data_IF_659064376208
#
_entry.id   IF_659064376208
#
_cell.length_a   1.000
_cell.length_b   1.000
_cell.length_c   1.000
_cell.angle_alpha   90.00
_cell.angle_beta   90.00
_cell.angle_gamma   90.00
#
_symmetry.space_group_name_H-M   'P 1'
#
loop_
_entity.id
_entity.type
_entity.pdbx_description
1 polymer ?
#
# COMPACT_ATOMS: atom_id res chain seq x y z
N UNK A 1 4.85 -24.99 1.14
CA UNK A 1 6.44 -25.37 1.28
C UNK A 1 7.09 -24.57 -0.26
N UNK A 2 7.30 -23.71 -0.42
CA UNK A 2 8.61 -23.13 -1.32
C UNK A 2 9.42 -23.33 -1.47
N UNK A 3 10.84 -23.58 -1.87
CA UNK A 3 11.99 -23.90 -1.76
C UNK A 3 12.81 -22.78 -2.77
N UNK A 4 13.57 -22.31 -2.96
CA UNK A 4 14.43 -21.48 -3.36
C UNK A 4 14.92 -21.72 -4.74
N UNK A 5 15.25 -23.05 -5.42
CA UNK A 5 15.35 -23.34 -6.10
C UNK A 5 13.74 -23.96 -7.04
N UNK A 6 12.66 -23.78 -6.55
CA UNK A 6 11.21 -23.87 -7.05
C UNK A 6 11.01 -25.43 -7.07
N UNK A 7 12.34 -26.25 -6.97
CA UNK A 7 11.84 -27.89 -6.41
C UNK A 7 10.48 -27.94 -5.86
N UNK A 8 10.09 -27.65 -4.88
CA UNK A 8 8.36 -27.24 -4.80
C UNK A 8 8.17 -25.82 -4.53
N UNK A 9 6.70 -25.54 -5.32
CA UNK A 9 6.44 -24.51 -5.97
C UNK A 9 5.10 -24.02 -5.12
N UNK A 10 4.83 -23.46 -4.06
CA UNK A 10 3.75 -23.31 -3.25
C UNK A 10 2.73 -24.67 -2.68
N UNK A 11 4.07 -25.80 -2.95
CA UNK A 11 3.09 -27.02 -2.96
C UNK A 11 2.69 -27.13 -1.64
N UNK A 12 1.33 -27.76 -1.66
CA UNK A 12 0.27 -28.16 -0.47
C UNK A 12 1.32 -29.65 0.18
N UNK A 13 1.55 -29.24 1.62
CA UNK A 13 1.97 -30.64 2.18
C UNK A 13 0.62 -30.85 3.50
N UNK A 14 1.40 -31.65 3.77
CA UNK A 14 0.47 -32.59 5.04
C UNK A 14 0.97 -32.67 5.98
N UNK A 15 1.33 -32.80 7.20
CA UNK A 15 2.25 -33.38 8.18
C UNK A 15 1.20 -34.04 9.07
N UNK A 16 1.44 -35.25 9.71
CA UNK A 16 0.41 -35.89 10.90
C UNK A 16 0.95 -35.23 12.46
N UNK A 17 0.68 -35.01 12.93
CA UNK A 17 0.55 -35.04 14.36
C UNK A 17 0.82 -36.50 15.16
N UNK A 18 2.02 -36.48 15.87
CA UNK A 18 2.29 -37.80 16.23
C UNK A 18 2.69 -37.66 17.62
N UNK A 19 2.59 -38.82 18.55
CA UNK A 19 2.76 -38.28 20.00
C UNK A 19 4.19 -39.03 20.44
N UNK A 20 5.12 -38.99 19.52
CA UNK A 20 6.80 -38.86 19.78
C UNK A 20 7.13 -37.51 20.62
N UNK A 21 7.55 -38.24 21.88
CA UNK A 21 8.35 -37.32 22.96
C UNK A 21 10.09 -36.28 22.13
N UNK A 22 10.37 -37.44 20.84
CA UNK A 22 11.32 -36.73 20.56
C UNK A 22 11.48 -35.62 19.48
N UNK A 23 11.39 -34.08 20.45
CA UNK A 23 11.80 -33.24 19.61
C UNK A 23 12.96 -33.09 18.78
N UNK A 24 12.74 -32.57 17.76
CA UNK A 24 13.43 -31.74 16.53
C UNK A 24 14.89 -31.03 17.90
N UNK A 25 15.98 -30.85 17.38
CA UNK A 25 16.61 -29.62 18.09
C UNK A 25 15.92 -28.65 18.20
N UNK A 26 15.12 -28.45 16.68
CA UNK A 26 14.86 -26.79 16.55
C UNK A 26 13.22 -26.83 16.98
N UNK A 27 12.35 -26.73 18.32
CA UNK A 27 10.90 -27.06 18.73
C UNK A 27 10.77 -25.39 18.47
N UNK A 28 9.24 -25.53 17.78
CA UNK A 28 8.31 -23.87 18.00
C UNK A 28 7.05 -24.71 18.76
N UNK A 29 7.03 -23.72 20.30
CA UNK A 29 6.27 -24.09 20.99
C UNK A 29 4.85 -23.27 20.70
N UNK A 30 4.02 -23.60 20.58
CA UNK A 30 2.18 -22.65 20.34
C UNK A 30 1.79 -22.61 21.26
N UNK A 31 1.70 -21.17 21.97
CA UNK A 31 0.83 -20.98 22.83
C UNK A 31 -0.39 -20.40 22.59
N UNK A 32 -1.54 -20.70 22.51
CA UNK A 32 -3.09 -20.42 22.07
C UNK A 32 -3.88 -19.61 23.39
N UNK A 33 -3.39 -19.44 24.61
CA UNK A 33 -3.63 -18.55 25.61
C UNK A 33 -3.05 -16.89 25.22
N UNK A 34 -1.74 -16.94 24.85
CA UNK A 34 -1.01 -15.36 24.83
C UNK A 34 -1.63 -15.03 22.84
N UNK A 35 -2.41 -13.90 23.10
CA UNK A 35 -2.72 -13.41 21.66
C UNK A 35 -1.86 -12.03 21.84
N UNK A 36 -1.73 -11.48 20.60
CA UNK A 36 -1.43 -10.40 20.19
C UNK A 36 -2.26 -9.54 19.10
N UNK A 37 -1.60 -8.69 18.02
CA UNK A 37 -2.63 -7.79 17.28
C UNK A 37 -3.52 -8.76 16.23
N UNK A 38 -4.75 -8.45 16.42
CA UNK A 38 -6.15 -8.97 15.28
C UNK A 38 -5.25 -8.79 13.50
N UNK A 39 -4.99 -9.59 12.97
CA UNK A 39 -4.58 -9.44 11.60
C UNK A 39 -6.05 -8.95 10.74
N UNK A 40 -5.34 -7.52 9.72
CA UNK A 40 -6.46 -7.27 8.70
C UNK A 40 -5.71 -7.69 7.37
N UNK A 41 -5.02 -8.28 7.25
CA UNK A 41 -4.67 -8.64 5.95
C UNK A 41 -3.21 -8.67 5.27
N UNK A 42 -2.83 -9.18 3.96
CA UNK A 42 -1.81 -9.47 3.59
C UNK A 42 -1.94 -9.14 1.85
N UNK A 43 -1.41 -8.45 1.01
CA UNK A 43 -1.58 -8.67 -0.17
C UNK A 43 -0.48 -7.71 -1.42
N UNK A 44 -0.81 -6.83 -2.36
CA UNK A 44 -0.38 -6.38 -2.67
C UNK A 44 -0.88 -5.01 -3.43
N UNK A 45 -0.34 -4.00 -4.16
CA UNK A 45 -0.75 -2.89 -4.58
C UNK A 45 -1.15 -3.07 -6.01
N UNK A 46 -2.29 -2.59 -6.20
CA UNK A 46 -3.14 -3.02 -7.32
C UNK A 46 -3.24 -1.96 -8.60
N UNK A 47 -2.10 -0.60 -8.58
CA UNK A 47 -1.66 -0.06 -9.52
C UNK A 47 -2.46 0.43 -10.82
N UNK A 48 -2.69 1.34 -11.55
CA UNK A 48 -2.68 1.95 -12.65
C UNK A 48 -2.40 0.27 -13.87
N UNK A 49 -0.58 0.38 -13.60
CA UNK A 49 0.20 -0.46 -14.29
C UNK A 49 -0.31 -1.83 -14.40
N UNK A 50 -0.75 -2.40 -12.99
CA UNK A 50 -1.22 -3.88 -13.05
C UNK A 50 -2.28 -3.94 -13.33
N UNK A 51 -3.13 -3.18 -13.30
CA UNK A 51 -4.53 -2.83 -13.95
C UNK A 51 -4.34 -2.98 -15.38
N UNK A 52 -3.08 -2.48 -15.99
CA UNK A 52 -3.09 -2.27 -17.59
C UNK A 52 -2.48 -3.66 -17.48
N UNK A 53 -1.73 -4.37 -16.80
CA UNK A 53 -1.09 -5.42 -17.68
C UNK A 53 -2.30 -6.96 -17.04
N UNK A 54 -2.90 -6.72 -16.16
CA UNK A 54 -4.18 -7.45 -16.45
C UNK A 54 -4.93 -7.94 -17.28
N UNK A 55 -5.69 -6.50 -17.97
CA UNK A 55 -6.39 -6.14 -18.68
C UNK A 55 -5.80 -6.70 -19.93
N UNK A 56 -4.59 -6.92 -20.37
CA UNK A 56 -4.00 -7.30 -21.75
C UNK A 56 -4.05 -8.89 -21.54
N UNK A 57 -4.25 -9.49 -20.62
CA UNK A 57 -4.41 -11.07 -20.44
C UNK A 57 -5.53 -11.54 -21.35
N UNK A 58 -6.09 -12.77 -21.85
CA UNK A 58 -7.41 -13.22 -22.20
C UNK A 58 -8.09 -13.35 -21.02
N UNK A 59 -9.44 -13.07 -20.99
CA UNK A 59 -10.00 -12.95 -20.03
C UNK A 59 -10.30 -14.25 -18.68
N UNK A 60 -10.31 -15.35 -19.37
CA UNK A 60 -9.75 -16.89 -18.87
C UNK A 60 -8.45 -16.87 -17.95
N UNK A 61 -7.51 -16.38 -18.73
CA UNK A 61 -6.28 -16.64 -18.06
C UNK A 61 -6.13 -15.64 -16.89
N UNK A 62 -6.51 -14.16 -17.29
CA UNK A 62 -6.83 -13.39 -15.83
C UNK A 62 -7.30 -13.69 -14.51
N UNK A 63 -8.80 -14.37 -15.01
CA UNK A 63 -9.47 -14.52 -13.89
C UNK A 63 -8.83 -15.79 -13.59
N UNK A 64 -7.79 -16.98 -13.85
CA UNK A 64 -7.59 -17.77 -13.08
C UNK A 64 -6.27 -17.54 -12.60
N UNK A 65 -5.90 -16.29 -12.81
CA UNK A 65 -4.24 -15.99 -11.98
C UNK A 65 -5.30 -15.32 -10.97
N UNK A 66 -6.15 -14.32 -10.94
CA UNK A 66 -6.95 -13.35 -9.84
C UNK A 66 -7.53 -14.52 -8.90
N UNK A 67 -8.33 -15.51 -9.38
CA UNK A 67 -8.87 -16.79 -8.38
C UNK A 67 -7.53 -17.61 -7.46
N UNK A 68 -6.37 -17.55 -8.37
CA UNK A 68 -5.44 -18.51 -7.39
C UNK A 68 -4.68 -17.10 -6.27
N UNK A 69 -4.55 -15.98 -6.65
CA UNK A 69 -4.08 -15.02 -6.23
C UNK A 69 -4.96 -14.56 -4.69
N UNK A 70 -6.70 -14.51 -5.20
CA UNK A 70 -7.26 -13.68 -4.19
C UNK A 70 -8.25 -14.49 -3.70
N UNK A 71 -8.60 -15.84 -4.00
CA UNK A 71 -10.11 -16.65 -3.41
C UNK A 71 -9.10 -17.38 -1.88
N UNK A 72 -10.30 -17.37 -1.09
CA UNK A 72 -9.81 -17.95 0.19
C UNK A 72 -10.23 -19.19 -0.11
N UNK A 73 -10.88 -20.16 -0.72
CA UNK A 73 -11.05 -21.23 -0.90
C UNK A 73 -10.63 -21.93 -1.65
N UNK A 74 -10.01 -21.32 -2.99
CA UNK A 74 -9.12 -22.17 -4.20
C UNK A 74 -7.64 -21.42 -4.38
N UNK A 75 -7.37 -20.61 -4.04
CA UNK A 75 -6.60 -19.41 -3.82
C UNK A 75 -5.49 -19.48 -3.10
N UNK A 76 -4.86 -18.29 -2.73
CA UNK A 76 -3.75 -18.55 -1.66
C UNK A 76 -4.65 -17.03 -0.89
N UNK A 77 -5.44 -16.41 -0.86
CA UNK A 77 -6.43 -15.90 -0.11
C UNK A 77 -5.59 -14.21 0.70
N UNK A 78 -5.11 -13.59 -0.95
CA UNK A 78 -4.70 -12.10 -0.63
C UNK A 78 -6.14 -11.24 -0.34
N UNK A 79 -5.74 -10.64 0.99
CA UNK A 79 -7.17 -10.04 1.56
C UNK A 79 -6.50 -8.72 1.58
N UNK A 80 -5.66 -8.42 1.32
CA UNK A 80 -5.55 -6.11 1.43
C UNK A 80 -4.48 -5.98 0.69
N UNK A 81 -5.72 -5.07 -0.33
CA UNK A 81 -4.72 -4.64 -1.27
C UNK A 81 -4.85 -2.91 -1.14
N UNK A 82 -3.69 -2.09 -1.49
CA UNK A 82 -3.81 -0.60 -2.08
C UNK A 82 -3.67 -0.52 -3.73
N UNK A 83 -4.46 0.91 -3.50
CA UNK A 83 -4.57 1.97 -4.77
C UNK A 83 -4.53 3.20 -4.75
N UNK A 84 -3.89 4.16 -5.68
CA UNK A 84 -3.22 5.31 -5.74
C UNK A 84 -5.01 6.02 -5.59
N UNK A 85 -5.20 7.12 -4.92
CA UNK A 85 -5.90 8.64 -5.38
C UNK A 85 -5.46 8.95 -6.80
N UNK A 86 -6.05 9.08 -7.68
CA UNK A 86 -5.29 9.82 -9.03
C UNK A 86 -4.01 9.17 -9.17
N UNK A 87 -3.02 9.85 -9.59
CA UNK A 87 -2.00 8.82 -10.46
C UNK A 87 -0.81 8.56 -9.05
N UNK A 88 -0.22 7.29 -9.56
CA UNK A 88 1.05 7.07 -8.46
C UNK A 88 2.63 7.07 -10.05
N UNK A 89 3.23 6.65 -9.38
CA UNK A 89 4.88 6.37 -10.07
C UNK A 89 4.42 5.34 -11.18
N UNK A 90 3.38 4.39 -11.08
CA UNK A 90 3.03 3.06 -11.71
C UNK A 90 1.76 3.39 -12.47
N UNK A 91 1.31 4.48 -12.49
CA UNK A 91 0.33 4.95 -13.60
C UNK A 91 0.65 5.18 -15.28
N UNK A 92 -0.64 5.30 -15.85
CA UNK A 92 -0.29 5.42 -17.50
C UNK A 92 -0.17 7.09 -17.83
N UNK A 93 -0.55 7.91 -17.06
CA UNK A 93 0.08 9.23 -16.87
C UNK A 93 -0.26 9.82 -15.60
N UNK A 94 0.16 11.12 -15.48
CA UNK A 94 0.23 11.95 -14.34
C UNK A 94 -1.10 12.38 -14.52
N UNK A 95 -2.23 12.39 -13.84
CA UNK A 95 -3.17 13.35 -13.19
C UNK A 95 -3.77 13.17 -12.11
N UNK A 96 -4.82 13.84 -11.40
CA UNK A 96 -5.50 13.94 -10.63
C UNK A 96 -6.75 14.01 -10.69
N UNK A 97 -8.20 13.34 -9.61
CA UNK A 97 -9.38 13.61 -9.94
C UNK A 97 -10.20 14.97 -10.26
N UNK A 98 -9.30 15.62 -10.17
CA UNK A 98 -10.06 17.32 -10.28
C UNK A 98 -8.59 18.27 -10.35
N UNK A 99 -8.31 18.21 -11.63
CA UNK A 99 -6.97 18.69 -12.72
C UNK A 99 -7.52 20.27 -13.01
N UNK A 100 -9.00 20.25 -13.03
CA UNK A 100 -9.64 22.21 -13.72
C UNK A 100 -9.71 22.52 -11.97
N UNK A 101 -9.38 23.56 -11.94
CA UNK A 101 -9.63 24.14 -10.24
C UNK A 101 -10.99 24.45 -10.22
N UNK A 102 -11.15 24.44 -8.90
CA UNK A 102 -12.43 24.07 -7.99
C UNK A 102 -12.85 22.98 -7.83
N UNK A 103 -12.88 22.58 -6.76
CA UNK A 103 -13.85 20.81 -6.42
C UNK A 103 -15.17 20.61 -7.00
N UNK A 104 -15.82 21.46 -7.26
CA UNK A 104 -16.91 20.90 -7.87
C UNK A 104 -16.45 20.48 -9.56
N UNK A 105 -15.25 20.59 -9.92
CA UNK A 105 -14.99 19.94 -11.09
C UNK A 105 -14.14 17.93 -10.87
N UNK A 106 -14.31 18.03 -9.72
CA UNK A 106 -14.20 16.42 -9.22
C UNK A 106 -14.91 15.49 -10.26
N UNK A 107 -14.39 14.59 -10.57
CA UNK A 107 -14.47 13.40 -11.18
C UNK A 107 -13.28 12.32 -11.58
N UNK A 108 -14.01 10.77 -11.59
CA UNK A 108 -13.01 9.68 -11.46
C UNK A 108 -12.39 10.07 -13.05
N UNK A 109 -11.61 9.73 -12.88
CA UNK A 109 -10.50 9.48 -14.77
C UNK A 109 -10.41 8.55 -15.76
N UNK A 110 -10.13 8.85 -16.90
CA UNK A 110 -10.04 7.62 -17.54
C UNK A 110 -9.45 6.26 -17.31
N UNK A 111 -8.38 6.32 -15.97
CA UNK A 111 -7.58 5.33 -15.41
C UNK A 111 -8.65 4.74 -14.81
N UNK A 112 -9.33 5.10 -13.53
CA UNK A 112 -9.68 5.04 -12.90
C UNK A 112 -11.07 4.00 -13.51
N UNK A 113 -11.76 4.47 -14.42
CA UNK A 113 -13.17 4.03 -15.13
C UNK A 113 -12.64 2.67 -16.19
N UNK A 114 -11.57 2.76 -16.39
CA UNK A 114 -10.90 2.01 -17.52
C UNK A 114 -10.24 0.70 -17.10
N UNK A 115 -9.59 0.65 -16.11
CA UNK A 115 -8.30 -0.11 -16.02
C UNK A 115 -8.77 -0.11 -14.24
N UNK A 116 -8.82 0.49 -13.07
CA UNK A 116 -8.81 0.43 -12.27
C UNK A 116 -9.94 -0.52 -11.28
N UNK A 117 -11.19 0.23 -11.83
CA UNK A 117 -12.48 -0.40 -11.44
C UNK A 117 -12.72 -1.34 -12.14
N UNK A 118 -12.57 -1.77 -13.28
CA UNK A 118 -12.93 -3.23 -14.41
C UNK A 118 -12.00 -3.93 -12.87
N UNK A 119 -10.88 -3.61 -12.43
CA UNK A 119 -9.63 -5.12 -12.17
C UNK A 119 -10.57 -5.20 -10.71
N UNK A 120 -10.75 -4.48 -10.03
CA UNK A 120 -11.67 -4.37 -8.11
C UNK A 120 -12.64 -4.92 -8.68
N UNK A 121 -13.71 -4.86 -9.28
CA UNK A 121 -14.47 -5.24 -9.30
C UNK A 121 -14.80 -7.27 -9.76
N UNK A 122 -13.75 -7.19 -10.83
CA UNK A 122 -13.26 -8.97 -10.78
C UNK A 122 -12.43 -9.21 -9.84
N UNK A 123 -11.61 -8.69 -8.57
CA UNK A 123 -11.29 -9.19 -7.56
C UNK A 123 -12.19 -9.17 -6.74
N UNK A 124 -13.40 -8.80 -6.17
CA UNK A 124 -14.34 -8.16 -5.37
C UNK A 124 -15.24 -9.36 -6.06
N UNK A 125 -15.59 -9.59 -6.81
CA UNK A 125 -16.41 -10.91 -7.40
C UNK A 125 -15.82 -12.36 -7.10
N UNK A 126 -14.63 -12.20 -6.80
CA UNK A 126 -13.78 -13.46 -6.34
C UNK A 126 -13.57 -13.86 -4.49
N UNK A 127 -13.15 -12.40 -4.09
CA UNK A 127 -13.52 -12.33 -2.46
C UNK A 127 -13.91 -11.08 -2.10
N UNK A 128 -15.03 -10.96 -1.59
CA UNK A 128 -16.03 -9.74 -1.22
C UNK A 128 -15.10 -9.20 -0.54
N UNK A 129 -14.39 -9.51 0.56
CA UNK A 129 -14.30 -9.53 2.07
C UNK A 129 -12.84 -8.78 1.58
N UNK A 130 -11.86 -8.19 0.96
CA UNK A 130 -11.01 -7.81 0.37
C UNK A 130 -10.97 -6.11 1.40
N UNK A 131 -10.12 -6.14 2.51
CA UNK A 131 -9.69 -4.90 2.24
C UNK A 131 -9.07 -3.75 0.93
N UNK A 132 -9.25 -2.23 1.48
CA UNK A 132 -9.01 -1.72 0.21
C UNK A 132 -8.14 -0.42 1.02
N UNK A 133 -7.23 -0.23 0.90
CA UNK A 133 -6.88 0.76 1.18
C UNK A 133 -6.17 2.05 0.21
N UNK A 134 -6.11 3.38 0.50
CA UNK A 134 -5.92 3.93 -0.79
C UNK A 134 -4.51 5.07 -0.38
N UNK A 135 -3.99 5.67 -1.36
CA UNK A 135 -2.73 6.77 -0.71
C UNK A 135 -2.54 7.81 -2.34
N UNK A 136 -3.33 9.02 -1.86
CA UNK A 136 -2.53 10.14 -2.92
C UNK A 136 -1.40 10.19 -2.81
N UNK A 137 -0.06 10.05 -4.15
CA UNK A 137 1.20 10.92 -4.34
C UNK A 137 1.28 12.30 -4.50
N UNK A 138 0.06 13.18 -5.29
CA UNK A 138 0.12 14.39 -5.25
C UNK A 138 -0.84 14.91 -4.67
N UNK A 139 -1.28 16.23 -4.69
CA UNK A 139 -3.10 17.14 -4.09
C UNK A 139 -2.74 17.27 -5.83
N UNK A 140 -4.16 17.88 -6.42
CA UNK A 140 -3.94 18.71 -7.28
C UNK A 140 -3.34 19.70 -7.52
N UNK A 141 -2.90 20.13 -8.93
CA UNK A 141 -1.78 20.87 -9.22
C UNK A 141 -2.36 22.09 -8.86
N UNK A 142 -3.23 22.61 -8.63
CA UNK A 142 -4.13 24.22 -8.83
C UNK A 142 -3.91 24.68 -7.21
N UNK A 143 -3.89 23.34 -6.21
CA UNK A 143 -3.69 23.33 -4.50
C UNK A 143 -1.92 23.42 -4.48
N UNK A 144 -1.47 23.33 -4.98
CA UNK A 144 0.00 22.71 -4.97
C UNK A 144 0.96 24.82 -5.07
N UNK A 145 1.64 24.60 -3.71
CA UNK A 145 2.93 25.70 -4.01
C UNK A 145 4.27 25.11 -3.86
N UNK A 146 5.06 25.84 -4.09
CA UNK A 146 6.85 25.49 -4.12
C UNK A 146 6.71 25.41 -2.34
N UNK A 147 6.18 26.20 -1.33
CA UNK A 147 6.67 25.58 0.20
C UNK A 147 5.82 26.68 0.96
N UNK A 148 5.47 26.40 2.40
CA UNK A 148 4.71 27.09 3.28
C UNK A 148 5.72 28.43 3.13
N UNK A 149 6.49 28.56 2.91
CA UNK A 149 7.20 29.94 3.17
C UNK A 149 7.19 30.42 2.06
N UNK A 150 6.85 30.05 0.92
CA UNK A 150 6.51 30.33 -0.55
C UNK A 150 5.34 30.02 -1.46
N UNK A 151 4.28 30.52 -1.16
CA UNK A 151 3.06 29.86 -2.10
C UNK A 151 3.10 30.30 -3.25
N UNK A 152 4.02 30.80 -3.70
CA UNK A 152 3.98 30.52 -5.42
C UNK A 152 3.55 29.05 -6.15
N UNK A 153 2.08 29.30 -6.56
CA UNK A 153 2.19 28.13 -7.11
C UNK A 153 2.98 27.60 -7.97
N UNK A 154 2.83 25.89 -7.71
CA UNK A 154 3.57 25.35 -8.62
C UNK A 154 2.69 24.12 -9.34
N UNK A 155 2.72 24.67 -10.47
CA UNK A 155 2.84 23.35 -11.63
C UNK A 155 3.50 22.19 -12.14
N UNK A 156 3.91 21.28 -10.87
CA UNK A 156 5.00 20.32 -11.50
C UNK A 156 4.62 19.38 -10.35
N UNK A 157 4.24 17.66 -11.58
CA UNK A 157 3.89 16.47 -10.53
C UNK A 157 5.01 16.44 -9.53
N UNK A 158 5.88 16.96 -9.53
CA UNK A 158 6.45 16.39 -8.31
C UNK A 158 7.18 17.80 -7.24
N UNK A 159 7.90 17.53 -5.96
CA UNK A 159 7.63 18.17 -4.82
C UNK A 159 6.62 19.21 -5.04
N UNK A 160 6.86 20.12 -4.05
CA UNK A 160 5.95 21.22 -3.61
C UNK A 160 5.20 20.75 -2.22
N UNK A 161 4.46 21.86 -1.73
CA UNK A 161 3.39 21.42 -1.00
C UNK A 161 2.05 22.07 -0.66
N UNK A 162 1.07 21.22 -0.22
CA UNK A 162 -0.51 21.84 -0.49
C UNK A 162 -0.65 22.90 0.73
N UNK A 163 -0.91 24.02 -0.47
CA UNK A 163 -1.64 25.31 0.30
C UNK A 163 -2.62 25.56 1.25
N UNK A 164 -2.44 25.57 2.38
CA UNK A 164 -3.69 25.55 3.27
C UNK A 164 -4.22 26.30 3.33
N UNK A 165 -4.94 27.24 2.28
CA UNK A 165 -5.94 27.77 2.19
C UNK A 165 -6.84 26.48 0.86
N UNK A 166 -6.24 25.33 0.63
CA UNK A 166 -6.84 24.72 -0.18
C UNK A 166 -7.35 22.93 1.11
N UNK A 167 -6.68 23.64 2.50
CA UNK A 167 -7.29 22.12 2.81
C UNK A 167 -9.03 21.32 2.90
N UNK A 168 -9.58 22.66 2.82
CA UNK A 168 -11.19 22.28 2.84
C UNK A 168 -11.33 21.52 1.51
N UNK A 169 -11.18 22.13 1.05
CA UNK A 169 -11.19 21.28 -0.33
C UNK A 169 -10.67 19.98 -0.46
N UNK A 170 -9.30 20.10 -0.36
CA UNK A 170 -8.73 19.10 -0.59
C UNK A 170 -9.05 17.46 0.20
N UNK A 171 -9.92 18.36 1.36
CA UNK A 171 -10.31 17.07 1.99
C UNK A 171 -11.85 16.80 1.77
N UNK A 172 -12.29 17.70 1.02
CA UNK A 172 -13.39 17.24 -0.14
C UNK A 172 -13.00 16.17 -0.84
N UNK A 173 -11.86 16.67 -1.94
CA UNK A 173 -11.61 15.66 -2.64
C UNK A 173 -11.30 14.37 -2.04
N UNK A 174 -10.95 13.70 -1.14
CA UNK A 174 -11.27 12.90 -0.19
C UNK A 174 -12.37 12.17 -0.16
N UNK A 175 -13.21 12.81 0.45
CA UNK A 175 -14.56 12.54 0.36
C UNK A 175 -15.37 11.92 -0.89
N UNK A 176 -14.88 12.86 -1.34
CA UNK A 176 -15.99 12.83 -3.11
C UNK A 176 -15.34 11.59 -3.91
N UNK A 177 -13.88 10.95 -3.65
CA UNK A 177 -13.44 9.73 -3.72
C UNK A 177 -13.58 8.67 -3.61
N UNK A 178 -13.92 8.51 -1.75
CA UNK A 178 -14.08 7.17 -1.09
C UNK A 178 -15.82 7.07 -1.76
N UNK A 179 -16.74 7.90 -1.89
CA UNK A 179 -17.70 8.21 -2.53
C UNK A 179 -17.88 7.47 -4.05
N UNK A 180 -17.18 8.04 -4.34
CA UNK A 180 -17.22 7.97 -6.49
C UNK A 180 -17.24 5.99 -5.95
N UNK A 181 -16.09 5.97 -5.28
CA UNK A 181 -15.68 4.41 -4.97
C UNK A 181 -17.23 3.25 -4.96
N UNK A 182 -17.46 4.01 -3.70
CA UNK A 182 -18.92 3.74 -3.10
C UNK A 182 -19.80 3.44 -4.22
N UNK A 183 -19.95 4.62 -4.91
CA UNK A 183 -21.11 4.36 -6.18
C UNK A 183 -21.17 3.43 -6.87
N UNK A 184 -19.50 2.85 -7.18
CA UNK A 184 -19.29 1.87 -7.64
C UNK A 184 -19.34 0.25 -7.08
N UNK A 185 -19.88 0.56 -6.01
CA UNK A 185 -19.93 -1.10 -5.29
C UNK A 185 -18.52 -1.44 -4.43
N UNK A 186 -17.81 -0.48 -4.27
CA UNK A 186 -16.49 -0.60 -3.49
C UNK A 186 -16.04 0.20 -2.76
N UNK A 187 -16.26 -0.57 -1.35
CA UNK A 187 -16.18 -0.39 0.00
C UNK A 187 -14.54 0.55 -0.20
N UNK A 188 -14.01 1.49 0.47
CA UNK A 188 -12.68 1.98 1.07
C UNK A 188 -12.02 1.38 2.43
N UNK A 189 -11.76 1.11 2.86
CA UNK A 189 -11.09 0.48 4.07
C UNK A 189 -10.18 1.72 5.09
N UNK A 190 -9.52 1.89 4.31
CA UNK A 190 -8.46 2.88 4.93
C UNK A 190 -7.74 4.13 3.55
N UNK A 191 -7.62 5.34 3.99
CA UNK A 191 -6.57 6.08 3.49
C UNK A 191 -5.52 6.48 4.65
N UNK A 192 -4.59 7.04 3.38
CA UNK A 192 -3.20 7.87 4.16
C UNK A 192 -2.95 9.60 3.63
N UNK A 193 -2.90 10.22 4.40
CA UNK A 193 -3.33 11.49 4.12
C UNK A 193 -2.05 12.10 2.78
N UNK A 194 -0.65 10.96 2.43
CA UNK A 194 -0.02 11.36 1.43
C UNK A 194 1.20 10.05 1.35
N UNK A 195 1.21 9.55 0.36
CA UNK A 195 2.28 8.45 0.33
C UNK A 195 3.59 9.36 0.21
N UNK A 196 4.44 8.37 0.86
CA UNK A 196 5.71 9.01 1.37
C UNK A 196 6.08 10.96 1.54
N UNK A 197 5.42 11.22 2.38
CA UNK A 197 4.91 12.73 2.59
C UNK A 197 6.76 13.33 2.57
N UNK A 198 7.81 12.63 2.95
CA UNK A 198 8.96 13.18 2.95
C UNK A 198 9.41 12.90 1.41
N UNK A 199 9.36 12.28 0.94
CA UNK A 199 10.16 12.36 -0.62
C UNK A 199 9.65 13.28 -1.28
N UNK A 200 10.55 13.85 -1.64
CA UNK A 200 10.01 15.02 -2.61
C UNK A 200 10.68 14.90 -4.57
N UNK A 201 11.27 13.73 -4.27
CA UNK A 201 12.02 13.55 -5.86
C UNK A 201 11.06 12.39 -6.41
N UNK A 202 9.93 11.85 -6.20
CA UNK A 202 9.38 11.13 -7.36
C UNK A 202 8.19 11.45 -8.04
N UNK A 203 7.88 11.14 -9.19
CA UNK A 203 6.55 11.65 -9.63
C UNK A 203 5.50 10.80 -9.85
N UNK A 204 4.30 10.86 -8.95
CA UNK A 204 4.38 12.05 -8.93
C UNK A 204 4.72 12.16 -7.35
N UNK A 205 4.96 13.89 -6.65
CA UNK A 205 4.87 13.80 -5.29
C UNK A 205 4.84 14.86 -4.62
N UNK A 206 4.13 14.83 -3.32
CA UNK A 206 3.86 16.11 -2.60
C UNK A 206 4.79 15.51 -0.86
N UNK A 207 5.55 16.65 -0.80
CA UNK A 207 5.86 16.63 0.56
C UNK A 207 4.95 18.00 1.48
N UNK A 208 4.84 16.99 2.55
CA UNK A 208 3.94 17.16 3.72
C UNK A 208 4.57 17.15 4.99
N UNK A 209 5.13 17.87 5.62
CA UNK A 209 5.59 17.52 7.23
C UNK A 209 5.24 16.78 8.25
N UNK A 210 5.23 16.73 9.12
CA UNK A 210 4.52 15.98 10.41
C UNK A 210 3.27 17.13 10.85
N UNK A 211 3.92 18.59 11.13
CA UNK A 211 2.56 19.59 10.94
C UNK A 211 1.86 20.19 10.19
N UNK A 212 1.99 19.44 9.34
CA UNK A 212 1.01 19.97 7.93
C UNK A 212 0.35 18.72 7.50
N UNK A 213 0.68 17.59 7.83
CA UNK A 213 0.09 16.44 7.94
C UNK A 213 -1.39 16.39 9.16
N UNK A 214 -0.73 16.72 10.21
CA UNK A 214 -1.34 16.96 11.69
C UNK A 214 -2.18 18.11 11.34
N UNK A 215 -2.73 19.06 11.02
CA UNK A 215 -3.17 20.31 10.93
C UNK A 215 -4.25 19.79 10.04
N UNK A 216 -3.71 19.57 8.23
CA UNK A 216 -4.58 19.09 7.24
C UNK A 216 -5.74 17.80 7.92
N UNK A 217 -4.68 17.04 8.67
CA UNK A 217 -6.08 15.72 9.43
C UNK A 217 -7.18 17.00 10.36
N UNK A 218 -6.97 17.34 11.14
CA UNK A 218 -7.37 18.00 12.56
C UNK A 218 -8.38 19.17 12.25
N UNK A 219 -8.22 19.84 11.26
CA UNK A 219 -8.51 21.13 10.60
C UNK A 219 -9.60 20.73 9.32
N UNK A 220 -9.18 19.64 8.71
CA UNK A 220 -10.30 19.13 7.56
C UNK A 220 -10.61 17.95 7.01
N UNK A 221 -9.46 17.13 7.05
CA UNK A 221 -9.80 15.56 6.95
C UNK A 221 -10.64 14.65 7.49
N UNK A 222 -10.63 14.77 8.67
CA UNK A 222 -11.38 14.18 9.88
C UNK A 222 -12.19 14.72 10.28
N UNK A 223 -12.63 16.26 10.47
CA UNK A 223 -13.62 16.39 10.67
C UNK A 223 -15.19 15.93 9.23
N UNK A 224 -14.65 16.29 8.03
CA UNK A 224 -15.10 15.83 6.67
C UNK A 224 -15.40 14.00 7.00
N UNK A 225 -14.58 13.60 7.02
CA UNK A 225 -14.86 12.02 7.10
C UNK A 225 -16.04 11.92 8.10
N UNK A 226 -15.81 12.58 9.48
CA UNK A 226 -17.02 12.03 10.37
C UNK A 226 -18.66 13.16 9.99
N UNK A 227 -18.57 14.32 9.14
CA UNK A 227 -19.34 14.89 8.84
C UNK A 227 -19.72 13.90 7.37
N UNK A 228 -19.20 13.43 7.03
CA UNK A 228 -19.43 12.93 5.59
C UNK A 228 -20.66 11.12 6.15
N UNK A 229 -19.66 10.75 6.98
CA UNK A 229 -20.64 9.52 8.15
C UNK A 229 -19.57 8.34 7.34
N UNK A 230 -18.53 8.94 7.11
CA UNK A 230 -17.36 7.71 6.30
C UNK A 230 -16.65 6.84 7.67
N UNK A 231 -16.90 5.31 7.67
CA UNK A 231 -16.23 4.71 8.33
C UNK A 231 -14.63 4.22 7.87
N UNK A 232 -13.86 4.81 6.67
CA UNK A 232 -12.86 5.04 6.49
C UNK A 232 -11.98 5.56 7.39
N UNK A 233 -10.74 4.44 7.64
CA UNK A 233 -10.06 4.45 8.75
C UNK A 233 -8.79 6.03 8.26
N UNK A 234 -8.17 6.47 9.12
CA UNK A 234 -6.79 7.60 8.72
C UNK A 234 -5.56 6.73 9.59
N UNK A 235 -4.68 6.87 8.78
CA UNK A 235 -3.32 5.92 8.43
C UNK A 235 -2.42 7.07 8.67
N UNK A 236 -2.05 7.97 9.85
CA UNK A 236 -0.52 8.81 9.56
C UNK A 236 0.44 7.95 8.68
N UNK A 237 1.43 9.16 8.47
CA UNK A 237 2.67 9.23 7.71
C UNK A 237 2.71 8.34 6.17
N UNK A 238 3.26 7.14 6.33
CA UNK A 238 2.88 5.91 4.88
C UNK A 238 4.66 6.31 4.49
N UNK A 239 5.29 6.30 5.43
CA UNK A 239 6.76 6.20 4.92
C UNK A 239 7.96 5.26 5.48
N UNK A 240 9.18 5.66 5.08
CA UNK A 240 10.18 4.90 5.92
C UNK A 240 10.45 4.80 7.29
N UNK A 241 11.29 4.02 7.74
CA UNK A 241 11.32 3.72 9.54
C UNK A 241 12.25 4.68 9.99
N UNK A 242 13.38 5.21 8.60
CA UNK A 242 13.74 6.49 9.26
C UNK A 242 13.77 8.02 9.23
N UNK A 243 12.04 8.03 8.61
CA UNK A 243 11.82 9.18 8.82
C UNK A 243 12.98 10.03 7.43
N UNK A 244 13.15 9.72 6.78
CA UNK A 244 14.52 9.64 5.52
C UNK A 244 15.47 10.04 5.81
N UNK A 245 15.37 10.42 7.59
CA UNK A 245 16.94 10.85 8.22
C UNK A 245 16.69 12.56 8.84
N UNK A 246 15.83 13.35 8.51
CA UNK A 246 15.25 14.17 8.81
C UNK A 246 15.01 14.84 10.21
N UNK A 247 15.61 15.15 10.95
CA UNK A 247 15.72 15.24 12.58
C UNK A 247 14.12 15.55 12.91
N UNK A 248 14.16 17.06 12.26
CA UNK A 248 12.40 17.94 12.68
C UNK A 248 11.40 16.95 12.46
N UNK A 249 11.26 15.48 11.57
CA UNK A 249 10.59 14.39 11.02
C UNK A 249 10.39 13.37 11.90
N UNK A 250 11.53 13.40 12.75
CA UNK A 250 11.70 11.87 13.51
C UNK A 250 10.19 11.63 14.44
N UNK A 251 9.97 10.42 14.38
CA UNK A 251 8.65 10.28 15.49
C UNK A 251 7.70 10.75 14.72
N UNK A 252 7.40 10.89 13.41
CA UNK A 252 6.33 11.66 12.72
C UNK A 252 4.90 11.45 13.19
N UNK A 253 4.47 10.44 13.36
CA UNK A 253 3.28 9.83 13.80
C UNK A 253 3.13 9.89 15.18
N UNK A 254 4.21 9.90 16.10
CA UNK A 254 3.98 10.21 17.68
C UNK A 254 3.48 11.58 17.49
N UNK A 255 4.24 12.50 17.40
CA UNK A 255 3.85 13.86 17.11
C UNK A 255 2.19 14.14 16.79
N UNK A 256 2.23 13.47 15.93
CA UNK A 256 0.43 13.73 15.33
C UNK A 256 -0.25 12.98 17.04
N UNK A 257 0.10 12.40 17.35
CA UNK A 257 -0.60 11.53 18.30
C UNK A 257 -1.06 12.26 19.62
N UNK A 258 0.28 13.05 19.66
CA UNK A 258 0.43 14.14 21.30
C UNK A 258 -0.62 15.15 21.02
N UNK A 259 -0.98 15.44 19.75
CA UNK A 259 -2.08 16.26 19.58
C UNK A 259 -3.63 15.64 19.07
N UNK A 260 -3.92 15.61 20.34
CA UNK A 260 -5.68 14.45 21.07
C UNK A 260 -6.70 15.41 19.72
N UNK A 261 -6.54 16.36 19.89
CA UNK A 261 -7.74 17.19 18.28
C UNK A 261 -7.81 16.12 16.55
N UNK A 262 -6.12 16.07 16.48
CA UNK A 262 -6.08 15.08 15.63
C UNK A 262 -6.13 13.52 15.77
N UNK A 263 -5.17 13.19 16.70
CA UNK A 263 -5.16 11.95 17.38
C UNK A 263 -6.58 11.41 17.19
N UNK A 264 -7.63 11.88 17.73
CA UNK A 264 -8.89 11.29 17.37
C UNK A 264 -9.51 10.27 16.20
N UNK A 265 -8.51 11.30 14.83
CA UNK A 265 -9.22 10.63 14.03
C UNK A 265 -8.38 9.49 12.99
N UNK A 266 -7.18 9.54 13.95
CA UNK A 266 -5.98 8.33 13.23
C UNK A 266 -6.16 7.13 13.73
N UNK A 267 -6.38 5.90 12.88
CA UNK A 267 -6.43 4.71 13.80
C UNK A 267 -5.37 4.34 13.98
N UNK A 268 -4.13 4.72 13.07
CA UNK A 268 -2.84 4.64 13.51
C UNK A 268 -1.95 4.85 12.58
N UNK A 269 -0.34 4.22 12.26
CA UNK A 269 0.13 4.83 11.21
C UNK A 269 0.61 3.50 10.19
N UNK A 270 1.17 4.22 8.94
CA UNK A 270 1.48 3.40 8.12
C UNK A 270 2.97 3.75 7.41
N UNK A 271 4.04 2.21 7.10
CA UNK A 271 5.30 2.09 7.12
C UNK A 271 5.62 2.03 5.63
N UNK A 272 6.81 1.59 5.42
CA UNK A 272 7.73 1.36 4.37
C UNK A 272 9.08 1.20 4.91
N UNK A 273 9.76 0.71 3.83
CA UNK A 273 10.47 -0.23 4.19
C UNK A 273 12.19 0.32 3.52
N UNK A 274 12.08 1.24 3.27
CA UNK A 274 13.04 1.85 2.00
C UNK A 274 14.54 2.46 2.64
N UNK A 275 13.94 2.36 3.81
CA UNK A 275 15.04 3.37 4.77
C UNK A 275 14.66 2.77 6.41
N UNK A 276 15.89 2.86 7.34
CA UNK A 276 15.75 2.75 8.85
C UNK A 276 15.71 1.06 8.89
N UNK A 277 15.07 0.56 10.21
CA UNK A 277 14.96 -0.47 10.81
C UNK A 277 13.57 -0.78 11.62
N UNK A 278 12.86 -1.88 11.07
CA UNK A 278 11.94 -2.13 11.34
C UNK A 278 11.22 -2.19 13.30
N UNK A 279 12.66 -2.00 13.68
CA UNK A 279 12.42 -1.97 15.10
C UNK A 279 11.37 -0.80 15.32
N UNK A 280 11.58 0.43 14.61
CA UNK A 280 10.92 1.88 14.79
C UNK A 280 9.63 1.45 14.92
N UNK A 281 8.71 0.06 14.04
CA UNK A 281 7.46 -0.06 14.59
C UNK A 281 7.27 -0.80 15.77
N UNK A 282 8.35 -0.71 16.49
CA UNK A 282 8.03 -1.34 17.70
C UNK A 282 8.09 -0.55 19.11
N UNK A 283 8.86 0.35 18.28
CA UNK A 283 9.14 1.93 19.39
C UNK A 283 7.84 2.40 19.58
N UNK A 284 7.21 2.74 18.19
CA UNK A 284 6.01 3.21 17.81
C UNK A 284 4.64 2.39 18.97
N UNK A 285 4.32 1.38 18.66
CA UNK A 285 3.62 0.62 19.00
C UNK A 285 4.07 0.12 20.65
N UNK A 286 4.71 0.73 21.47
CA UNK A 286 5.43 0.91 22.93
C UNK A 286 4.87 2.06 23.47
N UNK A 287 4.66 3.00 22.76
CA UNK A 287 5.15 4.44 22.90
C UNK A 287 3.01 4.65 23.25
N UNK A 288 2.70 4.27 21.93
CA UNK A 288 1.39 4.02 21.56
C UNK A 288 0.76 2.50 21.23
N UNK A 289 0.07 1.94 22.09
CA UNK A 289 -0.12 0.75 21.82
C UNK A 289 -1.50 0.46 21.53
N UNK A 290 -2.21 1.69 21.26
CA UNK A 290 -3.54 1.66 21.14
C UNK A 290 -4.16 1.98 19.71
N UNK A 291 -2.83 2.69 18.95
CA UNK A 291 -2.59 2.94 18.01
C UNK A 291 -2.00 1.80 16.80
N UNK A 292 -2.83 1.20 15.82
CA UNK A 292 -3.06 0.21 14.65
C UNK A 292 -1.54 0.76 13.74
N UNK A 293 -0.74 -0.44 13.31
CA UNK A 293 0.47 -0.23 12.42
C UNK A 293 0.22 -1.07 11.22
N UNK A 294 0.44 -0.73 10.25
CA UNK A 294 0.35 -1.32 8.34
C UNK A 294 1.89 -0.94 8.13
N UNK A 295 2.08 -1.82 7.43
CA UNK A 295 3.09 -2.03 6.41
C UNK A 295 2.73 -2.15 5.09
N UNK A 296 2.98 -1.22 4.51
CA UNK A 296 1.72 -0.63 3.29
C UNK A 296 2.86 -0.64 2.26
N UNK A 297 4.29 -0.81 1.78
CA UNK A 297 5.13 -0.84 0.35
C UNK A 297 6.52 -1.27 0.83
N UNK A 298 6.54 -2.05 0.09
CA UNK A 298 7.88 -2.51 -0.62
C UNK A 298 8.05 -3.38 -1.58
N UNK A 299 9.45 -2.62 -2.42
CA UNK A 299 9.46 -3.25 -3.71
C UNK A 299 10.90 -4.21 -3.74
N UNK A 300 10.83 -5.41 -4.45
CA UNK A 300 11.98 -5.81 -4.84
C UNK A 300 12.40 -4.73 -6.09
N UNK A 301 13.53 -5.27 -7.06
CA UNK A 301 13.96 -4.53 -7.97
C UNK A 301 15.59 -5.18 -8.50
N UNK A 302 16.12 -4.01 -9.69
CA UNK A 302 17.54 -4.07 -9.75
C UNK A 302 18.63 -4.21 -8.64
N UNK A 303 18.48 -3.30 -8.04
CA UNK A 303 19.27 -3.01 -6.83
C UNK A 303 19.53 -4.11 -5.44
N UNK A 304 18.63 -5.12 -5.45
CA UNK A 304 18.33 -6.12 -4.49
C UNK A 304 18.72 -7.35 -5.13
N UNK A 305 18.56 -7.33 -6.38
CA UNK A 305 18.38 -8.82 -6.84
C UNK A 305 17.22 -9.25 -6.82
N UNK A 306 15.81 -8.64 -6.64
CA UNK A 306 14.54 -8.68 -6.83
C UNK A 306 14.57 -10.17 -7.74
N UNK A 307 14.72 -10.58 -8.67
CA UNK A 307 14.50 -11.70 -9.57
C UNK A 307 15.07 -12.70 -8.87
N UNK A 308 16.46 -12.92 -7.81
CA UNK A 308 16.86 -13.87 -7.38
C UNK A 308 16.27 -14.31 -6.26
N UNK A 309 15.43 -15.77 -6.69
CA UNK A 309 15.00 -15.95 -5.34
C UNK A 309 15.15 -17.20 -4.35
N UNK A 310 16.74 -16.88 -4.67
CA UNK A 310 18.07 -17.80 -3.93
C UNK A 310 18.58 -16.65 -2.65
N UNK A 311 18.51 -15.40 -2.84
CA UNK A 311 18.39 -14.32 -2.14
C UNK A 311 17.38 -13.99 -1.57
N UNK A 312 16.75 -13.81 -1.86
CA UNK A 312 15.35 -12.64 -1.77
C UNK A 312 14.07 -13.60 -1.02
N UNK A 313 13.98 -14.91 -1.42
CA UNK A 313 12.92 -15.67 -0.27
C UNK A 313 12.69 -15.65 1.10
N UNK A 314 13.87 -15.94 1.61
CA UNK A 314 14.39 -15.78 2.69
C UNK A 314 13.97 -14.86 3.32
N UNK A 315 14.82 -13.37 2.58
CA UNK A 315 15.36 -12.03 3.23
C UNK A 315 13.73 -11.00 3.38
N UNK A 316 13.31 -11.78 2.46
CA UNK A 316 11.90 -10.81 2.17
C UNK A 316 10.83 -11.79 3.21
N UNK A 317 10.97 -12.91 3.60
CA UNK A 317 10.08 -13.56 5.04
C UNK A 317 10.43 -12.65 6.10
N UNK A 318 11.70 -12.84 6.19
CA UNK A 318 12.52 -11.96 7.32
C UNK A 318 11.96 -10.88 8.09
N UNK A 319 12.54 -9.98 6.80
CA UNK A 319 12.50 -8.74 6.83
C UNK A 319 10.80 -8.00 6.76
N UNK A 320 10.45 -8.53 5.67
CA UNK A 320 9.04 -7.47 5.26
C UNK A 320 7.94 -8.49 5.91
N UNK A 321 7.80 -10.16 6.12
CA UNK A 321 6.61 -10.92 6.08
C UNK A 321 6.66 -10.59 8.36
N UNK A 322 7.92 -11.45 8.51
CA UNK A 322 7.49 -11.79 9.88
C UNK A 322 8.31 -10.31 10.34
N UNK A 323 9.28 -9.78 10.00
CA UNK A 323 9.37 -9.02 10.85
C UNK A 323 8.50 -7.48 10.74
N UNK A 324 7.79 -7.72 10.09
CA UNK A 324 6.32 -6.51 10.17
C UNK A 324 5.77 -7.23 11.35
N UNK A 325 4.48 -8.32 11.17
CA UNK A 325 3.81 -9.29 12.14
C UNK A 325 4.91 -8.94 13.51
N UNK A 326 5.88 -9.47 13.86
CA UNK A 326 6.38 -9.33 14.98
C UNK A 326 6.96 -7.83 15.64
N UNK A 327 6.74 -7.29 14.92
CA UNK A 327 6.49 -6.02 15.47
C UNK A 327 4.92 -4.88 15.21
N UNK A 328 3.98 -6.07 15.53
CA UNK A 328 2.70 -5.19 15.53
C UNK A 328 2.30 -4.58 14.47
N UNK A 329 2.40 -4.71 13.37
CA UNK A 329 1.72 -4.42 11.94
C UNK A 329 1.09 -5.75 11.83
N UNK A 330 -0.46 -5.27 11.69
CA UNK A 330 -1.35 -5.54 11.26
C UNK A 330 -2.30 -6.22 10.05
N UNK A 331 -1.53 -5.63 8.91
CA UNK A 331 -1.90 -5.32 7.19
C UNK A 331 0.05 -5.52 7.05
N UNK A 332 0.03 -6.23 5.95
CA UNK A 332 1.59 -6.42 5.14
C UNK A 332 0.98 -6.52 3.49
N UNK A 333 1.49 -5.28 3.25
CA UNK A 333 1.25 -4.84 2.01
C UNK A 333 2.47 -4.78 0.71
N UNK A 334 3.12 -5.46 -0.21
CA UNK A 334 4.09 -5.47 -1.15
C UNK A 334 3.86 -4.71 -2.21
N UNK A 335 4.50 -3.63 -2.92
CA UNK A 335 4.28 -2.52 -4.26
C UNK A 335 3.22 -3.58 -5.27
N UNK A 336 3.50 -3.28 -6.20
CA UNK A 336 3.14 -3.59 -7.65
C UNK A 336 2.84 -5.04 -7.71
N UNK A 337 1.39 -5.71 -7.90
CA UNK A 337 1.15 -7.05 -7.91
C UNK A 337 1.65 -7.62 -8.98
N UNK A 338 1.74 -7.02 -9.87
CA UNK A 338 2.06 -7.30 -11.54
C UNK A 338 2.70 -6.22 -12.40
N UNK A 339 4.11 -6.26 -12.70
CA UNK A 339 4.19 -5.57 -13.90
C UNK A 339 4.93 -6.05 -15.16
N UNK A 340 5.42 -5.93 -16.32
CA UNK A 340 5.83 -6.68 -17.38
C UNK A 340 7.39 -6.65 -17.18
N UNK A 341 7.90 -7.63 -17.78
CA UNK A 341 9.16 -7.93 -17.86
C UNK A 341 10.16 -6.87 -17.85
N UNK A 342 9.63 -5.99 -19.15
CA UNK A 342 10.33 -4.50 -18.73
C UNK A 342 10.57 -3.76 -17.58
N UNK A 343 9.41 -4.13 -17.16
CA UNK A 343 8.94 -3.15 -15.33
C UNK A 343 8.16 -2.20 -15.91
N UNK A 344 7.10 -2.61 -16.92
CA UNK A 344 6.50 -1.15 -17.31
C UNK A 344 5.22 -1.53 -16.90
N UNK A 345 4.41 -0.58 -17.28
CA UNK A 345 4.05 0.99 -17.43
C UNK A 345 4.72 1.37 -16.22
N UNK A 346 5.31 2.55 -16.18
CA UNK A 346 5.68 3.29 -15.42
C UNK A 346 5.91 4.69 -15.62
N UNK A 347 6.11 5.80 -14.64
CA UNK A 347 6.49 7.03 -15.33
C UNK A 347 8.16 7.43 -15.02
N UNK A 348 8.24 8.31 -15.71
CA UNK A 348 9.43 8.92 -15.69
C UNK A 348 9.02 9.77 -14.60
N UNK A 349 10.91 9.62 -13.35
CA UNK A 349 10.89 10.49 -12.74
C UNK A 349 10.40 8.93 -11.42
N UNK A 350 9.26 8.19 -11.77
CA UNK A 350 9.15 7.47 -10.92
C UNK A 350 10.30 5.80 -10.94
N UNK A 351 9.96 4.63 -10.14
CA UNK A 351 10.58 3.79 -9.75
C UNK A 351 11.16 3.10 -11.31
N UNK A 352 12.00 3.32 -12.14
CA UNK A 352 12.35 2.61 -13.20
C UNK A 352 12.89 0.91 -13.24
N UNK A 353 13.32 0.92 -11.72
CA UNK A 353 14.16 -0.12 -11.96
C UNK A 353 13.03 -1.33 -10.71
N UNK A 354 12.36 -0.89 -10.51
CA UNK A 354 11.08 -2.17 -9.27
C UNK A 354 10.46 -3.39 -10.29
N UNK A 355 10.58 -4.16 -9.76
CA UNK A 355 10.06 -5.59 -10.21
C UNK A 355 8.01 -5.47 -9.83
N UNK A 356 7.30 -6.06 -10.33
CA UNK A 356 6.23 -6.78 -9.37
C UNK A 356 6.23 -8.16 -8.15
N UNK A 357 5.53 -8.14 -7.71
CA UNK A 357 5.45 -9.39 -6.98
C UNK A 357 5.17 -10.94 -8.18
N UNK A 358 4.62 -10.43 -9.55
CA UNK A 358 4.79 -11.23 -10.15
C UNK A 358 5.14 -10.42 -11.54
N UNK A 359 6.26 -10.73 -12.61
CA UNK A 359 6.44 -9.89 -14.08
C UNK A 359 5.56 -11.09 -14.98
N UNK A 360 5.04 -10.52 -15.98
CA UNK A 360 4.09 -10.85 -17.04
C UNK A 360 4.97 -10.27 -18.47
N UNK A 361 5.17 -11.66 -19.12
CA UNK A 361 5.86 -11.59 -20.67
C UNK A 361 4.59 -10.37 -21.39
N UNK A 362 5.10 -9.58 -21.51
CA UNK A 362 4.15 -8.29 -22.54
C UNK A 362 4.23 -8.92 -24.19
N UNK A 363 5.05 -9.85 -24.68
CA UNK A 363 4.56 -10.24 -25.85
C UNK A 363 3.44 -11.15 -26.28
N UNK A 364 2.79 -11.48 -25.39
CA UNK A 364 1.42 -12.20 -25.26
C UNK A 364 0.71 -12.44 -23.94
N UNK A 365 0.77 -11.36 -23.22
CA UNK A 365 0.71 -11.38 -21.66
C UNK A 365 -0.36 -12.77 -20.81
N UNK A 366 0.56 -13.51 -21.11
CA UNK A 366 0.52 -15.26 -20.61
C UNK A 366 1.12 -15.59 -19.68
N UNK A 367 2.54 -15.51 -19.85
CA UNK A 367 3.57 -16.53 -18.88
C UNK A 367 3.96 -15.57 -18.08
N UNK A 368 3.66 -15.73 -16.80
CA UNK A 368 3.75 -15.14 -15.29
C UNK A 368 5.09 -15.82 -14.39
N UNK A 369 5.96 -15.30 -14.60
CA UNK A 369 6.99 -15.58 -13.14
C UNK A 369 6.37 -14.79 -11.51
N UNK A 370 6.53 -15.45 -10.60
CA UNK A 370 6.55 -15.16 -9.70
C UNK A 370 7.91 -14.79 -8.39
N UNK A 371 7.89 -13.49 -8.44
CA UNK A 371 9.33 -13.06 -7.29
C UNK A 371 8.74 -13.61 -5.83
N UNK A 372 9.87 -13.25 -5.10
CA UNK A 372 9.68 -13.03 -3.86
C UNK A 372 8.67 -13.02 -2.55
N UNK A 373 8.29 -11.48 -2.99
CA UNK A 373 7.19 -10.79 -2.74
C UNK A 373 5.46 -11.93 -3.10
N UNK A 374 5.42 -12.15 -4.15
CA UNK A 374 4.45 -13.02 -4.39
C UNK A 374 4.50 -14.50 -3.79
N UNK A 375 5.67 -14.59 -3.16
CA UNK A 375 5.81 -15.67 -2.59
C UNK A 375 5.14 -15.65 -0.70
N UNK A 376 6.03 -14.22 -0.32
CA UNK A 376 5.85 -14.37 1.03
C UNK A 376 4.67 -14.15 1.75
N UNK A 377 3.62 -13.56 0.52
CA UNK A 377 2.37 -12.93 0.71
C UNK A 377 1.82 -14.35 0.61
N UNK A 378 1.55 -14.46 -0.60
CA UNK A 378 0.84 -16.57 -0.61
C UNK A 378 1.28 -17.18 0.75
N UNK A 379 2.54 -17.01 1.66
CA UNK A 379 2.50 -17.87 2.59
C UNK A 379 1.68 -17.34 3.85
N UNK A 380 1.35 -15.69 4.06
CA UNK A 380 1.05 -15.84 5.16
C UNK A 380 -0.66 -15.54 5.14
N UNK A 381 -1.09 -15.41 3.86
CA UNK A 381 -2.77 -15.14 3.62
C UNK A 381 -3.40 -16.86 3.41
N UNK A 382 -2.43 -17.97 3.42
CA UNK A 382 -3.33 -19.27 2.95
C UNK A 382 -3.26 -19.86 4.09
N UNK A 383 -3.13 -19.10 5.52
CA UNK A 383 -3.29 -19.73 6.84
C UNK A 383 -4.60 -19.23 7.53
#
# INVERSE_FOLDING_TARGET
>A
TTTNSLTRDLARDAVNFSSKDNLAPTSITLNPAEQYQTMDGFGAAITGATCFNLLQMKPADRHAFLTETFSDNSGFGFSYIRISIGCSDFSLSEYTCCDTKGIENFALQSEEKNYILPVLKEILSINPSIKIMAAPWTCPLWMKVKSLTDLTPLTSWTNGQLNPAYYQDYATYFVKWVQAFKAEGIDIYAVTPQNEPLNRGNSASLYMSWEEQRDFVKTALGPQFAAAGLSTKIYAYDHNYDYSNIESEKNYPGKMYEDGEASQYLAGAAYHNYGGDREELLNIHKAYPDKELLFTETSIGTWNSGRDLSKRLLEDMKEVALGTINNWCKGVIVWNLMLDNDRAPNREGGCQTCYGAVDISNSYYKTIIRNSHYYIIAHLSSV
#
